data_IF_046903238427
#
_entry.id   IF_046903238427
#
_cell.length_a   1.000
_cell.length_b   1.000
_cell.length_c   1.000
_cell.angle_alpha   90.00
_cell.angle_beta   90.00
_cell.angle_gamma   90.00
#
_symmetry.space_group_name_H-M   'P 1'
#
loop_
_entity.id
_entity.type
_entity.pdbx_description
1 polymer ?
#
# COMPACT_ATOMS: atom_id res chain seq x y z
N UNK A 1 4.06 -18.54 -6.15
CA UNK A 1 3.05 -17.67 -5.34
C UNK A 1 3.57 -17.06 -4.17
N UNK A 2 4.16 -15.94 -3.96
CA UNK A 2 4.48 -14.93 -3.05
C UNK A 2 3.44 -15.30 -2.00
N UNK A 3 3.35 -15.59 -0.60
CA UNK A 3 1.82 -15.26 0.24
C UNK A 3 2.30 -14.17 0.52
N UNK A 4 1.46 -13.10 -0.06
CA UNK A 4 1.02 -11.58 0.09
C UNK A 4 1.34 -11.60 1.90
N UNK A 5 2.20 -11.25 2.31
CA UNK A 5 1.77 -10.65 3.86
C UNK A 5 0.79 -9.92 3.81
N UNK A 6 -0.65 -10.29 4.60
CA UNK A 6 -1.70 -9.77 4.62
C UNK A 6 -1.59 -8.24 6.25
N UNK A 7 -0.56 -7.17 5.91
CA UNK A 7 -0.42 -6.31 6.91
C UNK A 7 -1.88 -6.02 7.37
N UNK A 8 -2.19 -6.38 8.69
CA UNK A 8 -2.85 -5.92 9.24
C UNK A 8 -3.39 -4.55 9.63
N UNK A 9 -4.70 -3.94 9.38
CA UNK A 9 -5.00 -2.30 10.21
C UNK A 9 -3.57 -2.04 11.29
N UNK A 10 -3.47 -3.48 11.88
CA UNK A 10 -2.96 -3.25 13.36
C UNK A 10 -1.23 -3.16 12.63
N UNK A 11 -0.71 -2.39 11.60
CA UNK A 11 0.43 -2.50 10.94
C UNK A 11 1.35 -1.73 11.73
N UNK A 12 2.65 -2.25 12.52
CA UNK A 12 3.26 -1.64 13.42
C UNK A 12 2.52 -1.84 15.04
N UNK A 13 1.37 -2.20 15.53
CA UNK A 13 1.04 -2.36 16.58
C UNK A 13 1.92 -3.39 17.18
N UNK A 14 1.85 -4.53 16.24
CA UNK A 14 2.49 -5.93 16.76
C UNK A 14 4.26 -6.30 15.93
N UNK A 15 4.25 -5.01 15.51
CA UNK A 15 5.90 -4.92 14.38
C UNK A 15 6.94 -5.19 15.50
N UNK A 16 7.26 -6.60 15.21
CA UNK A 16 8.33 -6.63 16.51
C UNK A 16 7.97 -7.76 17.50
N UNK A 17 6.88 -8.12 17.79
CA UNK A 17 5.98 -9.40 18.24
C UNK A 17 6.76 -10.80 18.58
N UNK A 18 7.55 -10.74 17.58
CA UNK A 18 8.49 -12.40 17.52
C UNK A 18 9.59 -11.96 18.49
N UNK A 19 9.79 -10.85 18.85
CA UNK A 19 11.02 -10.47 19.99
C UNK A 19 10.81 -9.69 21.28
N UNK A 20 9.70 -10.20 21.81
CA UNK A 20 8.29 -9.75 23.13
C UNK A 20 9.27 -9.65 24.01
N UNK A 21 10.09 -9.06 24.63
CA UNK A 21 11.04 -8.80 25.88
C UNK A 21 9.65 -8.38 27.06
N UNK A 22 9.26 -9.33 27.81
CA UNK A 22 8.05 -9.18 28.93
C UNK A 22 8.26 -7.74 29.59
N UNK A 23 9.20 -6.89 29.26
CA UNK A 23 9.28 -5.35 29.48
C UNK A 23 8.29 -4.74 28.57
N UNK A 24 8.00 -4.86 27.31
CA UNK A 24 7.35 -4.48 26.43
C UNK A 24 5.78 -4.58 26.39
N UNK A 25 5.19 -5.41 27.19
CA UNK A 25 4.19 -5.77 27.41
C UNK A 25 3.42 -4.32 28.24
N UNK A 26 3.65 -3.64 29.30
CA UNK A 26 3.42 -2.68 29.88
C UNK A 26 3.09 -1.32 28.99
N UNK A 27 3.05 -1.68 27.63
CA UNK A 27 3.18 -0.48 26.76
C UNK A 27 1.76 -0.61 25.97
N UNK A 28 1.46 -1.87 25.84
CA UNK A 28 0.28 -2.80 24.90
C UNK A 28 -1.00 -1.57 25.44
N UNK A 29 -1.43 -1.16 26.45
CA UNK A 29 -2.32 -0.61 26.87
C UNK A 29 -2.56 0.75 26.01
N UNK A 30 -0.97 1.29 26.16
CA UNK A 30 -0.81 2.86 25.53
C UNK A 30 -0.94 2.75 24.03
N UNK A 31 -0.49 1.88 23.12
CA UNK A 31 -0.67 1.40 22.25
C UNK A 31 -1.98 1.60 21.50
N UNK A 32 -2.59 0.65 22.08
CA UNK A 32 -4.13 0.41 21.78
C UNK A 32 -4.79 1.32 21.80
N UNK A 33 -4.67 1.82 22.84
CA UNK A 33 -5.28 3.68 23.17
C UNK A 33 -4.97 4.17 22.06
N UNK A 34 -3.71 4.67 21.75
CA UNK A 34 -3.54 5.57 20.78
C UNK A 34 -4.46 4.53 19.09
N UNK A 35 -3.89 3.66 18.85
CA UNK A 35 -4.67 3.23 17.90
C UNK A 35 -6.37 3.63 17.72
N UNK A 36 -6.97 2.85 18.59
CA UNK A 36 -8.51 3.33 18.86
C UNK A 36 -8.79 4.75 19.22
N UNK A 37 -7.88 5.74 19.26
CA UNK A 37 -8.06 7.38 19.54
C UNK A 37 -8.19 7.63 18.13
N UNK A 38 -7.48 7.33 17.61
CA UNK A 38 -6.19 7.94 15.88
C UNK A 38 -6.59 6.75 14.50
N UNK A 39 -7.30 5.86 14.52
CA UNK A 39 -7.26 4.91 13.71
C UNK A 39 -6.08 4.23 13.41
N UNK A 40 -4.40 4.82 13.71
CA UNK A 40 -3.29 4.04 13.04
C UNK A 40 -2.50 4.09 14.47
N UNK A 41 -1.38 3.31 14.19
CA UNK A 41 -0.43 3.38 15.10
C UNK A 41 0.68 4.05 15.63
N UNK A 42 1.30 4.38 16.54
CA UNK A 42 2.37 5.44 16.69
C UNK A 42 3.52 4.95 15.72
N UNK A 43 3.44 3.72 15.59
CA UNK A 43 5.03 3.21 14.26
C UNK A 43 4.93 3.80 12.97
N UNK A 44 3.39 3.71 12.46
CA UNK A 44 2.79 4.00 11.59
C UNK A 44 3.15 5.89 11.16
N UNK A 45 2.92 6.80 12.33
CA UNK A 45 3.38 8.07 12.26
C UNK A 45 5.02 8.48 11.77
N UNK A 46 5.51 7.15 12.60
CA UNK A 46 7.58 7.36 12.81
C UNK A 46 7.32 6.83 11.04
N UNK A 47 7.52 5.75 10.62
CA UNK A 47 6.98 5.33 9.43
C UNK A 47 6.28 5.56 8.24
N UNK A 48 5.75 6.60 8.16
CA UNK A 48 4.43 6.60 7.36
C UNK A 48 4.55 6.82 5.73
N UNK A 49 5.66 6.92 5.36
CA UNK A 49 6.29 6.47 4.18
C UNK A 49 5.93 4.80 3.89
N UNK A 50 6.23 4.09 4.37
CA UNK A 50 6.36 2.38 4.37
C UNK A 50 4.82 1.98 4.98
N UNK A 51 4.00 2.59 5.70
CA UNK A 51 3.04 2.47 6.36
C UNK A 51 1.93 3.05 4.92
N UNK A 52 2.31 3.66 4.44
CA UNK A 52 1.30 4.04 3.35
C UNK A 52 1.70 3.03 2.12
N UNK A 53 2.68 2.94 1.55
CA UNK A 53 3.05 1.56 1.08
C UNK A 53 2.01 0.75 0.67
N UNK A 54 2.48 0.21 2.50
CA UNK A 54 0.89 -1.07 2.52
C UNK A 54 -0.01 -1.07 2.57
N UNK A 55 -0.61 0.16 3.02
CA UNK A 55 -1.97 0.65 3.13
C UNK A 55 -2.64 0.36 1.88
N UNK A 56 -1.79 1.26 0.96
CA UNK A 56 -2.01 1.29 -0.55
C UNK A 56 -2.00 -0.03 -1.14
N UNK A 57 -1.01 -0.92 -1.38
CA UNK A 57 -0.94 -2.27 -1.83
C UNK A 57 -2.21 -3.05 -1.08
N UNK A 58 -2.61 -3.08 0.16
CA UNK A 58 -4.31 -3.52 0.92
C UNK A 58 -5.32 -3.26 0.11
N UNK A 59 -5.29 -2.04 0.12
CA UNK A 59 -6.28 -1.29 -0.87
C UNK A 59 -6.76 -1.65 -2.25
N UNK A 60 -5.89 -1.23 -2.83
CA UNK A 60 -5.35 -1.71 -4.10
C UNK A 60 -5.58 -2.72 -4.64
N UNK A 61 -5.28 -4.13 -3.71
CA UNK A 61 -6.04 -5.29 -4.40
C UNK A 61 -7.24 -5.51 -3.77
N UNK A 62 -7.59 -4.61 -2.93
CA UNK A 62 -9.22 -4.90 -2.78
C UNK A 62 -10.41 -4.46 -3.93
N UNK A 63 -10.12 -3.41 -4.05
CA UNK A 63 -10.17 -2.73 -5.34
C UNK A 63 -9.96 -3.69 -6.61
N UNK A 64 -9.08 -4.17 -6.92
CA UNK A 64 -8.62 -5.12 -8.07
C UNK A 64 -10.00 -6.41 -8.09
N UNK A 65 -10.14 -7.20 -6.77
CA UNK A 65 -10.23 -8.43 -6.90
C UNK A 65 -11.40 -8.50 -6.09
N UNK A 66 -11.77 -7.46 -5.15
CA UNK A 66 -13.62 -7.56 -4.78
C UNK A 66 -14.32 -6.57 -4.99
N UNK A 67 -13.68 -5.96 -5.36
CA UNK A 67 -15.15 -4.80 -5.61
C UNK A 67 -16.29 -4.89 -6.45
N UNK A 68 -16.95 -4.56 -6.26
CA UNK A 68 -18.48 -4.69 -6.36
C UNK A 68 -18.88 -4.43 -8.02
N UNK A 69 -17.81 -2.58 -8.38
CA UNK A 69 -18.57 -1.95 -9.70
C UNK A 69 -16.59 -1.83 -10.36
N UNK A 70 -16.86 -0.85 -10.70
CA UNK A 70 -15.78 -0.21 -11.81
C UNK A 70 -16.26 0.99 -12.54
N UNK A 71 -15.11 2.17 -12.39
CA UNK A 71 -15.85 3.42 -13.06
C UNK A 71 -15.67 3.49 -14.29
N UNK A 72 -16.64 4.01 -15.46
CA UNK A 72 -16.85 3.92 -16.86
C UNK A 72 -15.58 5.24 -16.66
N UNK A 73 -14.61 4.61 -17.49
CA UNK A 73 -13.24 5.51 -18.05
C UNK A 73 -13.74 5.65 -19.19
N UNK A 74 -14.42 5.50 -20.02
CA UNK A 74 -14.92 5.81 -21.73
C UNK A 74 -16.50 5.06 -21.82
N UNK A 75 -16.89 5.90 -22.48
CA UNK A 75 -18.63 5.99 -22.28
C UNK A 75 -18.50 5.21 -23.44
N UNK A 76 -17.65 5.57 -24.69
CA UNK A 76 -17.74 4.55 -26.15
C UNK A 76 -17.08 3.33 -25.90
N UNK A 77 -16.81 2.78 -24.58
CA UNK A 77 -16.07 1.17 -24.37
C UNK A 77 -17.16 -0.01 -24.01
N UNK A 78 -17.01 -0.94 -24.61
CA UNK A 78 -17.88 -1.59 -23.72
C UNK A 78 -17.42 -1.71 -22.18
N UNK A 79 -18.57 -2.30 -21.47
CA UNK A 79 -18.66 -2.52 -19.78
C UNK A 79 -16.99 -3.43 -19.30
N UNK A 80 -17.00 -4.48 -20.38
CA UNK A 80 -15.77 -5.21 -19.97
C UNK A 80 -14.80 -4.81 -20.56
N UNK A 81 -14.35 -3.59 -21.19
CA UNK A 81 -13.38 -2.99 -21.72
C UNK A 81 -13.11 -1.95 -20.69
N UNK A 82 -13.97 -1.11 -20.43
CA UNK A 82 -13.74 -0.27 -18.74
C UNK A 82 -13.37 -1.27 -17.82
N UNK A 83 -13.45 -2.22 -17.45
CA UNK A 83 -13.12 -3.14 -16.71
C UNK A 83 -12.11 -3.44 -16.53
N UNK A 84 -11.72 -4.10 -17.52
CA UNK A 84 -10.27 -4.48 -18.40
C UNK A 84 -9.22 -3.47 -18.23
N UNK A 85 -9.69 -2.01 -18.62
CA UNK A 85 -8.59 -1.12 -18.10
C UNK A 85 -7.92 -0.59 -17.00
N UNK A 86 -9.66 -0.45 -15.80
CA UNK A 86 -9.52 -0.34 -14.72
C UNK A 86 -8.42 -1.57 -14.16
N UNK A 87 -8.78 -2.75 -14.17
CA UNK A 87 -7.30 -4.05 -13.48
C UNK A 87 -5.92 -3.33 -14.20
N UNK A 88 -6.48 -2.49 -15.71
CA UNK A 88 -4.64 -2.58 -15.97
C UNK A 88 -3.93 -1.31 -15.31
N UNK A 89 -4.73 -0.32 -14.85
CA UNK A 89 -4.42 0.73 -13.83
C UNK A 89 -4.47 0.15 -12.28
N UNK A 90 -4.86 -0.42 -12.00
CA UNK A 90 -4.78 -0.85 -10.48
C UNK A 90 -3.45 -1.61 -10.31
N UNK A 91 -3.17 -2.99 -11.11
CA UNK A 91 -2.26 -3.63 -11.64
C UNK A 91 -0.62 -2.61 -11.86
N UNK A 92 -0.85 -1.39 -12.18
CA UNK A 92 0.37 -0.54 -12.44
C UNK A 92 0.74 0.02 -11.26
N UNK A 93 -0.15 0.95 -10.83
CA UNK A 93 -0.53 0.99 -9.64
C UNK A 93 0.33 0.14 -8.21
N UNK A 94 0.47 -0.98 -8.08
CA UNK A 94 0.87 -1.90 -7.53
C UNK A 94 1.87 -2.34 -7.66
N UNK A 95 2.75 -2.06 -9.15
CA UNK A 95 3.41 -2.44 -9.32
C UNK A 95 4.34 -1.45 -9.06
N UNK A 96 3.99 -0.15 -9.03
CA UNK A 96 4.99 1.51 -8.63
C UNK A 96 5.08 1.10 -6.99
N UNK A 97 4.12 0.42 -6.16
CA UNK A 97 4.18 0.77 -4.88
C UNK A 97 5.43 -0.19 -4.91
N UNK A 98 5.73 -1.38 -5.46
CA UNK A 98 6.51 -2.41 -4.92
C UNK A 98 7.72 -1.81 -5.68
N UNK A 99 7.80 -0.92 -6.67
CA UNK A 99 9.18 -0.08 -6.58
C UNK A 99 9.54 0.80 -5.86
N UNK A 100 8.77 1.39 -5.27
CA UNK A 100 8.64 2.20 -4.22
C UNK A 100 9.08 2.11 -2.46
N UNK A 101 8.99 0.54 -2.69
CA UNK A 101 9.24 -0.25 -1.08
C UNK A 101 10.66 -0.36 -1.32
N UNK A 102 11.49 0.56 -0.50
CA UNK A 102 12.47 0.42 -0.44
C UNK A 102 13.56 -1.09 0.21
N UNK A 103 12.41 -2.24 1.05
CA UNK A 103 12.86 -3.33 1.28
C UNK A 103 12.58 -4.30 1.15
N UNK A 104 11.91 -4.18 -0.80
CA UNK A 104 11.99 -5.12 -1.72
C UNK A 104 13.35 -5.59 -1.84
N UNK A 105 13.46 -6.80 -2.02
CA UNK A 105 14.90 -7.60 -2.62
C UNK A 105 14.77 -7.65 -4.09
N UNK A 106 14.45 -6.88 -4.64
CA UNK A 106 14.57 -6.23 -6.72
C UNK A 106 16.42 -5.76 -6.59
N UNK A 107 15.94 -5.00 -5.12
CA UNK A 107 17.30 -3.76 -5.04
C UNK A 107 18.99 -4.36 -4.30
N UNK A 108 18.74 -5.94 -4.24
CA UNK A 108 19.72 -6.76 -3.27
C UNK A 108 21.21 -6.26 -4.27
N UNK A 109 21.19 -6.05 -5.60
CA UNK A 109 22.06 -6.10 -6.56
C UNK A 109 22.25 -4.59 -7.59
N UNK A 110 21.33 -4.07 -6.78
CA UNK A 110 21.21 -2.11 -7.55
C UNK A 110 22.10 -1.65 -6.87
N UNK A 111 22.80 -0.44 -7.36
CA UNK A 111 23.04 1.14 -6.98
C UNK A 111 22.52 1.77 -5.83
N UNK A 112 22.82 2.60 -5.10
CA UNK A 112 21.88 3.13 -3.97
C UNK A 112 21.35 4.45 -5.11
N UNK A 113 22.88 4.84 -5.97
CA UNK A 113 21.65 6.12 -7.01
C UNK A 113 20.81 5.76 -7.74
N UNK A 114 20.93 4.53 -8.65
CA UNK A 114 19.93 3.37 -9.30
C UNK A 114 18.57 3.37 -8.38
N UNK A 115 18.69 2.53 -7.24
CA UNK A 115 17.98 2.49 -6.46
C UNK A 115 16.60 3.88 -6.02
N UNK A 116 17.44 4.97 -5.72
CA UNK A 116 17.09 5.82 -5.54
C UNK A 116 16.13 6.53 -6.61
N UNK A 117 16.82 6.82 -7.88
CA UNK A 117 16.51 7.00 -9.14
C UNK A 117 14.68 6.46 -9.95
N UNK A 118 14.79 5.11 -9.33
CA UNK A 118 13.93 3.97 -9.56
C UNK A 118 12.98 4.40 -8.45
N UNK A 119 12.79 4.73 -7.26
CA UNK A 119 12.04 4.83 -6.69
C UNK A 119 11.61 6.52 -6.87
N UNK A 120 11.95 7.32 -6.83
CA UNK A 120 11.33 8.61 -7.08
C UNK A 120 10.99 8.33 -8.62
N UNK A 121 11.25 8.23 -9.57
CA UNK A 121 10.49 7.86 -10.99
C UNK A 121 9.39 7.11 -10.87
N UNK A 122 9.01 6.17 -9.70
CA UNK A 122 7.63 5.34 -9.10
C UNK A 122 6.89 6.10 -8.60
N UNK A 123 7.64 6.88 -7.70
CA UNK A 123 6.63 7.66 -7.18
C UNK A 123 6.14 8.81 -7.57
N UNK A 124 6.79 9.35 -8.52
CA UNK A 124 5.82 10.32 -9.42
C UNK A 124 4.82 9.60 -10.11
N UNK A 125 5.06 9.00 -11.15
CA UNK A 125 4.24 8.27 -11.74
C UNK A 125 2.98 8.09 -10.77
N UNK A 126 3.06 6.64 -9.83
CA UNK A 126 1.99 6.30 -8.96
C UNK A 126 1.31 7.95 -8.42
N UNK A 127 1.78 8.76 -8.31
CA UNK A 127 0.59 9.77 -7.56
C UNK A 127 0.10 10.49 -8.99
N UNK A 128 0.62 10.70 -10.20
CA UNK A 128 0.04 11.44 -11.28
C UNK A 128 -1.01 10.45 -11.62
N UNK A 129 -1.24 9.10 -11.35
CA UNK A 129 -2.06 7.67 -11.62
C UNK A 129 -2.94 8.03 -10.78
N UNK A 130 -2.71 7.97 -9.15
CA UNK A 130 -3.39 8.30 -8.02
C UNK A 130 -4.16 9.76 -8.64
N UNK A 131 -4.10 10.54 -8.36
CA UNK A 131 -4.48 11.50 -9.04
C UNK A 131 -5.58 11.71 -10.42
N UNK A 132 -5.44 11.67 -11.25
CA UNK A 132 -6.18 11.20 -12.57
C UNK A 132 -7.32 10.28 -11.95
N UNK A 133 -7.15 9.38 -11.25
CA UNK A 133 -8.15 8.31 -11.03
C UNK A 133 -8.54 8.22 -9.55
N UNK A 134 -8.18 9.83 -8.56
CA UNK A 134 -9.00 9.63 -7.66
C UNK A 134 -10.47 9.34 -7.05
N UNK A 135 -11.08 10.22 -7.70
CA UNK A 135 -12.71 10.03 -7.73
C UNK A 135 -13.14 8.73 -8.18
N UNK A 136 -12.39 7.24 -8.80
CA UNK A 136 -12.96 6.54 -9.40
C UNK A 136 -12.69 5.14 -8.32
N UNK A 137 -11.99 5.74 -7.40
CA UNK A 137 -11.51 4.64 -6.04
C UNK A 137 -12.93 4.69 -5.19
N UNK A 138 -14.20 4.08 -5.79
CA UNK A 138 -15.61 3.97 -5.23
C UNK A 138 -15.80 2.40 -5.27
N UNK A 139 -16.94 2.27 -4.61
CA UNK A 139 -17.81 0.99 -4.59
C UNK A 139 -19.12 1.35 -4.67
#
# INVERSE_FOLDING_TARGET
MSKQKITSPFYGLFRGCLRFKIRDLKYIPSRLYYFFKHGFSQTARWSFDSYFIEMMKQILVEFRDNSWGYPILNVDRTDEENQREWRLILNRMLTLLNFMDKDDKMYDNISFEEQCAMMDNAKEEFFDLFCENFYDFWD
#
